data_IF_100199460344
#
_entry.id   IF_100199460344
#
_cell.length_a   1.000
_cell.length_b   1.000
_cell.length_c   1.000
_cell.angle_alpha   90.00
_cell.angle_beta   90.00
_cell.angle_gamma   90.00
#
_symmetry.space_group_name_H-M   'P 1'
#
loop_
_entity.id
_entity.type
_entity.pdbx_description
1 polymer ?
#
# COMPACT_ATOMS: atom_id res chain seq x y z
N UNK A 1 -62.43 -6.15 -25.35
CA UNK A 1 -62.01 -5.41 -23.96
C UNK A 1 -61.12 -5.58 -22.77
N UNK A 2 -60.21 -6.52 -23.13
CA UNK A 2 -59.21 -6.63 -22.04
C UNK A 2 -57.65 -6.01 -22.37
N UNK A 3 -57.53 -6.10 -23.32
CA UNK A 3 -56.45 -5.08 -23.95
C UNK A 3 -56.27 -3.67 -23.75
N UNK A 4 -57.03 -3.01 -23.07
CA UNK A 4 -56.85 -1.89 -23.09
C UNK A 4 -57.05 -1.78 -21.66
N UNK A 5 -57.47 -2.81 -20.93
CA UNK A 5 -57.17 -2.62 -18.97
C UNK A 5 -55.90 -2.64 -19.19
N UNK A 6 -54.81 -3.68 -19.52
CA UNK A 6 -53.77 -3.87 -19.10
C UNK A 6 -52.91 -2.80 -20.00
N UNK A 7 -53.31 -2.37 -21.05
CA UNK A 7 -52.24 -1.29 -21.32
C UNK A 7 -52.23 0.18 -20.14
N UNK A 8 -53.79 -0.05 -19.76
CA UNK A 8 -53.43 0.96 -19.16
C UNK A 8 -52.47 1.30 -17.19
N UNK A 9 -52.47 -0.20 -17.13
CA UNK A 9 -52.12 -0.39 -15.69
C UNK A 9 -50.83 -0.53 -16.39
N UNK A 10 -49.95 -1.40 -17.34
CA UNK A 10 -48.68 -0.68 -17.50
C UNK A 10 -47.97 0.75 -17.35
N UNK A 11 -48.89 1.72 -18.36
CA UNK A 11 -48.52 3.14 -18.30
C UNK A 11 -48.69 4.04 -16.72
N UNK A 12 -49.37 3.19 -15.96
CA UNK A 12 -49.67 3.90 -14.18
C UNK A 12 -47.95 2.91 -13.27
N UNK A 13 -47.93 1.69 -14.08
CA UNK A 13 -46.94 1.08 -13.06
C UNK A 13 -45.31 1.59 -13.70
N UNK A 14 -45.34 2.55 -14.89
CA UNK A 14 -44.58 3.51 -16.11
C UNK A 14 -44.15 4.34 -15.43
N UNK A 15 -45.18 5.21 -14.48
CA UNK A 15 -45.21 6.56 -14.28
C UNK A 15 -44.84 6.51 -12.75
N UNK A 16 -44.96 5.29 -12.21
CA UNK A 16 -44.89 5.07 -11.06
C UNK A 16 -43.23 4.52 -10.69
N UNK A 17 -42.68 4.44 -11.39
CA UNK A 17 -41.35 3.93 -11.90
C UNK A 17 -40.40 4.95 -12.40
N UNK A 18 -41.20 6.09 -13.08
CA UNK A 18 -40.27 7.53 -13.04
C UNK A 18 -40.55 8.49 -11.80
N UNK A 19 -40.93 8.22 -11.09
CA UNK A 19 -41.23 9.39 -10.05
C UNK A 19 -40.56 9.32 -8.75
N UNK A 20 -40.35 7.43 -8.52
CA UNK A 20 -39.64 7.19 -7.77
C UNK A 20 -38.12 6.88 -7.69
N UNK A 21 -37.44 7.02 -9.32
CA UNK A 21 -36.33 6.39 -9.53
C UNK A 21 -35.62 7.47 -9.03
N UNK A 22 -36.22 9.24 -8.88
CA UNK A 22 -35.04 9.85 -8.66
C UNK A 22 -34.71 9.78 -7.22
N UNK A 23 -35.09 9.38 -6.49
CA UNK A 23 -35.19 9.38 -4.68
C UNK A 23 -33.65 8.48 -4.73
N UNK A 24 -33.56 7.51 -5.28
CA UNK A 24 -32.14 6.18 -5.28
C UNK A 24 -31.37 6.82 -5.88
N UNK A 25 -31.62 7.56 -7.36
CA UNK A 25 -30.21 8.06 -7.55
C UNK A 25 -29.63 8.98 -6.73
N UNK A 26 -31.01 10.39 -6.31
CA UNK A 26 -30.08 11.01 -4.86
C UNK A 26 -29.06 10.41 -3.85
N UNK A 27 -29.93 9.04 -3.31
CA UNK A 27 -29.30 8.14 -2.46
C UNK A 27 -28.07 7.70 -2.63
N UNK A 28 -27.57 7.29 -3.66
CA UNK A 28 -26.63 6.53 -4.36
C UNK A 28 -25.41 7.91 -4.34
N UNK A 29 -25.85 8.92 -5.62
CA UNK A 29 -25.02 10.02 -5.55
C UNK A 29 -24.68 10.57 -4.55
N UNK A 30 -25.24 11.24 -3.23
CA UNK A 30 -24.80 11.36 -1.58
C UNK A 30 -23.55 10.02 -1.43
N UNK A 31 -23.83 9.08 -1.59
CA UNK A 31 -22.99 7.95 -1.03
C UNK A 31 -21.71 7.93 -2.20
N UNK A 32 -21.87 8.29 -2.89
CA UNK A 32 -20.59 8.28 -3.84
C UNK A 32 -20.13 9.06 -3.38
N UNK A 33 -20.35 10.64 -3.36
CA UNK A 33 -19.88 11.66 -2.52
C UNK A 33 -19.12 11.26 -1.38
N UNK A 34 -19.71 11.01 -0.27
CA UNK A 34 -19.00 10.56 0.82
C UNK A 34 -18.06 9.65 0.59
N UNK A 35 -17.61 8.67 -0.14
CA UNK A 35 -16.76 7.85 -0.38
C UNK A 35 -15.71 8.59 -1.08
N UNK A 36 -15.98 9.76 -2.02
CA UNK A 36 -15.20 10.17 -2.25
C UNK A 36 -14.39 11.51 -1.79
N UNK A 37 -14.76 11.82 -0.73
CA UNK A 37 -14.58 12.94 0.61
C UNK A 37 -13.80 12.06 1.31
N UNK A 38 -14.03 10.85 1.67
CA UNK A 38 -12.91 10.08 2.54
C UNK A 38 -12.10 9.29 1.93
N UNK A 39 -12.29 9.33 0.73
CA UNK A 39 -11.02 8.70 -0.06
C UNK A 39 -9.89 10.29 -0.45
N UNK A 40 -10.50 11.27 -0.28
CA UNK A 40 -9.66 12.57 -0.81
C UNK A 40 -9.17 12.63 0.77
N UNK A 41 -9.39 12.77 1.77
CA UNK A 41 -9.01 12.68 2.91
C UNK A 41 -8.17 11.75 3.53
N UNK A 42 -7.84 10.38 3.39
CA UNK A 42 -7.20 9.57 3.45
C UNK A 42 -5.79 9.50 2.03
N UNK A 43 -6.33 10.21 1.22
CA UNK A 43 -5.36 10.82 0.45
C UNK A 43 -4.43 11.85 0.78
N UNK A 44 -5.01 12.56 1.73
CA UNK A 44 -4.21 13.71 1.90
C UNK A 44 -3.61 13.54 3.78
N UNK A 45 -3.76 12.49 4.18
CA UNK A 45 -3.19 12.04 5.05
C UNK A 45 -2.56 11.45 4.50
N UNK A 46 -2.07 10.41 3.87
CA UNK A 46 -0.88 9.69 3.22
C UNK A 46 -0.29 10.91 2.72
N UNK A 47 0.04 11.68 1.66
CA UNK A 47 0.92 12.94 1.42
C UNK A 47 1.53 13.44 2.55
N UNK A 48 0.82 14.03 3.91
CA UNK A 48 1.33 14.49 5.00
C UNK A 48 1.78 12.98 6.05
N UNK A 49 1.76 12.00 5.63
CA UNK A 49 2.73 10.75 6.46
C UNK A 49 4.24 11.13 5.31
N UNK A 50 4.03 11.00 4.34
CA UNK A 50 5.18 10.83 3.18
C UNK A 50 5.62 12.19 3.36
N UNK A 51 5.23 13.48 3.48
CA UNK A 51 5.92 14.67 3.66
C UNK A 51 7.03 15.07 4.49
N UNK A 52 6.31 14.09 5.98
CA UNK A 52 7.45 14.12 6.75
C UNK A 52 8.13 12.96 7.05
N UNK A 53 8.36 12.04 6.55
CA UNK A 53 9.44 10.57 6.37
C UNK A 53 10.72 11.89 5.12
N UNK A 54 10.07 12.24 4.16
CA UNK A 54 10.93 13.32 3.78
C UNK A 54 11.49 14.13 4.14
N UNK A 55 11.27 14.47 4.75
CA UNK A 55 11.81 15.86 5.57
C UNK A 55 12.48 15.05 6.83
N UNK A 56 12.73 13.53 7.46
CA UNK A 56 13.30 12.93 8.24
C UNK A 56 13.99 12.18 7.51
N UNK A 57 14.20 12.01 6.24
CA UNK A 57 15.65 11.04 5.82
C UNK A 57 16.76 11.95 4.99
N UNK A 58 15.93 13.49 4.80
CA UNK A 58 16.70 14.76 4.22
C UNK A 58 17.57 15.39 5.51
N UNK A 59 16.80 14.66 6.82
CA UNK A 59 17.98 15.16 7.97
C UNK A 59 18.45 14.42 8.14
N UNK A 60 18.39 12.72 8.31
CA UNK A 60 19.57 11.61 8.42
C UNK A 60 20.41 11.67 7.55
N UNK A 61 19.85 11.80 6.02
CA UNK A 61 21.32 12.16 4.82
C UNK A 61 22.50 13.32 5.12
N UNK A 62 21.90 14.45 5.82
CA UNK A 62 22.48 15.72 6.16
C UNK A 62 23.73 15.20 7.59
N UNK A 63 23.00 14.26 8.57
CA UNK A 63 23.52 13.85 9.59
C UNK A 63 24.66 12.80 9.21
N UNK A 64 24.79 11.85 8.30
CA UNK A 64 25.77 11.03 7.58
C UNK A 64 26.65 11.71 7.08
N UNK A 65 26.10 12.89 5.88
CA UNK A 65 27.28 13.78 5.39
C UNK A 65 28.24 14.60 6.45
N UNK A 66 27.81 14.55 7.78
CA UNK A 66 28.53 15.28 8.46
C UNK A 66 29.39 14.36 9.12
N UNK A 67 28.90 13.10 9.42
CA UNK A 67 30.12 12.09 9.98
C UNK A 67 30.51 11.85 9.21
N UNK A 68 30.21 11.53 7.71
CA UNK A 68 31.26 11.45 6.90
C UNK A 68 32.40 12.46 6.40
N UNK A 69 32.37 13.72 7.72
CA UNK A 69 32.83 14.76 6.83
C UNK A 69 33.89 15.12 8.14
N UNK A 70 33.36 14.27 9.50
CA UNK A 70 34.54 14.48 10.47
C UNK A 70 34.89 13.18 10.87
N UNK A 71 34.75 11.87 9.40
CA UNK A 71 35.44 10.64 9.83
C UNK A 71 36.80 11.29 8.63
N UNK A 72 36.69 11.95 7.70
CA UNK A 72 37.87 12.34 7.02
C UNK A 72 38.51 13.38 7.46
N UNK A 73 38.14 14.25 8.74
CA UNK A 73 38.83 15.30 9.40
C UNK A 73 39.86 14.11 10.32
N UNK A 74 39.51 13.49 10.89
CA UNK A 74 40.21 12.30 12.16
C UNK A 74 40.99 11.53 10.94
N UNK A 75 41.13 11.10 9.71
CA UNK A 75 42.08 10.43 9.29
C UNK A 75 43.07 11.36 8.65
N UNK A 76 42.85 12.99 8.19
CA UNK A 76 44.07 13.85 7.90
C UNK A 76 44.49 14.30 9.44
N UNK A 77 44.28 13.99 10.54
CA UNK A 77 44.54 14.71 11.66
C UNK A 77 45.50 14.02 11.62
N UNK A 78 47.18 13.97 12.01
CA UNK A 78 48.19 13.14 11.88
C UNK A 78 47.94 12.45 13.24
N UNK A 79 47.97 10.96 13.03
CA UNK A 79 47.64 10.44 15.14
C UNK A 79 48.28 11.24 15.72
N UNK A 80 49.00 12.24 16.38
CA UNK A 80 49.72 12.56 17.28
C UNK A 80 50.18 11.71 17.83
N UNK A 81 52.17 11.78 17.61
CA UNK A 81 52.84 10.61 17.85
C UNK A 81 52.33 10.75 19.48
N UNK A 82 51.83 9.50 19.93
CA UNK A 82 51.33 8.65 21.15
C UNK A 82 52.99 8.99 21.28
N UNK A 83 53.25 9.82 22.25
CA UNK A 83 54.75 9.68 22.82
C UNK A 83 55.09 8.28 23.08
N UNK A 84 56.27 7.40 22.89
CA UNK A 84 55.98 6.06 22.60
C UNK A 84 56.28 5.57 24.23
N UNK A 85 55.01 5.02 24.78
CA UNK A 85 55.30 4.63 25.96
C UNK A 85 56.26 3.96 26.21
N UNK A 86 57.29 4.52 26.45
CA UNK A 86 58.64 3.52 26.96
C UNK A 86 58.21 2.04 27.62
N UNK A 87 58.28 1.44 27.05
CA UNK A 87 58.04 -0.05 28.19
C UNK A 87 58.43 -0.09 29.34
N UNK A 88 57.68 0.47 30.33
CA UNK A 88 58.37 0.12 32.06
C UNK A 88 58.18 -0.95 32.19
N UNK A 89 59.62 -1.98 32.44
CA UNK A 89 59.68 -3.21 32.77
C UNK A 89 58.82 -3.50 34.01
N UNK A 90 58.30 -3.75 34.42
CA UNK A 90 58.03 -3.91 35.86
C UNK A 90 56.89 -3.27 36.32
N UNK A 91 55.28 -4.47 36.54
CA UNK A 91 54.55 -4.51 36.95
C UNK A 91 53.83 -5.59 36.77
N UNK A 92 53.76 -7.06 37.69
CA UNK A 92 52.63 -7.65 37.36
C UNK A 92 51.91 -7.45 38.29
N UNK A 93 50.83 -7.22 37.57
CA UNK A 93 49.21 -7.41 38.69
C UNK A 93 49.19 -8.91 39.08
N UNK A 94 49.23 -8.58 39.83
CA UNK A 94 48.83 -10.13 41.27
C UNK A 94 47.35 -10.59 40.63
N UNK A 95 47.46 -11.67 40.20
CA UNK A 95 46.30 -12.54 40.33
C UNK A 95 45.53 -12.58 41.86
N UNK A 96 44.34 -11.50 41.85
CA UNK A 96 43.91 -12.08 43.72
C UNK A 96 42.15 -11.51 43.45
N UNK A 97 41.72 -12.50 43.85
CA UNK A 97 40.24 -12.73 43.64
C UNK A 97 39.22 -11.34 44.47
N UNK A 98 38.10 -10.83 43.71
CA UNK A 98 36.98 -10.57 44.52
C UNK A 98 35.78 -9.89 43.36
N UNK A 99 34.87 -11.03 42.95
CA UNK A 99 34.16 -11.75 44.07
C UNK A 99 33.64 -10.42 44.81
N UNK A 100 32.56 -9.75 44.33
CA UNK A 100 31.65 -8.39 44.61
C UNK A 100 30.81 -7.96 43.75
N UNK A 101 29.47 -8.61 43.81
CA UNK A 101 28.24 -7.62 43.91
C UNK A 101 27.65 -6.43 42.79
N UNK A 102 26.69 -7.27 42.36
CA UNK A 102 25.56 -6.27 41.97
C UNK A 102 25.74 -4.68 41.66
N UNK A 103 25.09 -3.44 41.18
CA UNK A 103 24.26 -2.84 41.52
C UNK A 103 24.11 -2.71 40.27
N UNK A 104 22.76 -2.70 39.39
CA UNK A 104 21.38 -2.36 39.75
C UNK A 104 21.74 -0.71 39.13
N UNK A 105 21.44 -0.38 37.63
CA UNK A 105 20.91 0.51 36.91
C UNK A 105 20.06 0.41 36.07
N UNK A 106 18.70 0.49 37.36
CA UNK A 106 17.27 0.36 36.86
C UNK A 106 16.90 1.59 36.27
N UNK A 107 16.94 1.58 34.79
CA UNK A 107 16.26 2.98 33.45
C UNK A 107 14.92 2.16 33.42
N UNK A 108 14.46 2.36 34.68
CA UNK A 108 12.94 2.16 34.31
C UNK A 108 12.35 3.17 33.47
N UNK A 109 12.06 3.58 32.38
CA UNK A 109 11.08 4.46 32.12
C UNK A 109 9.90 3.93 31.72
N UNK A 110 9.07 4.20 33.28
CA UNK A 110 7.82 4.25 33.02
C UNK A 110 7.19 5.17 32.16
N UNK A 111 6.66 4.53 31.02
CA UNK A 111 5.88 5.61 30.20
C UNK A 111 4.07 5.16 30.79
N UNK A 112 4.10 5.80 31.66
CA UNK A 112 2.73 5.96 32.54
C UNK A 112 1.48 6.04 30.45
N UNK A 113 0.93 4.81 30.85
CA UNK A 113 -0.31 4.75 30.12
C UNK A 113 -1.62 5.77 31.24
N UNK A 114 -1.57 7.33 30.27
CA UNK A 114 -2.29 8.12 30.50
C UNK A 114 -3.77 8.17 30.19
N UNK A 115 -4.86 8.42 31.08
CA UNK A 115 -5.97 8.10 31.21
C UNK A 115 -6.85 8.56 30.46
N UNK A 116 -7.95 7.78 29.62
CA UNK A 116 -8.90 7.80 30.55
C UNK A 116 -9.86 8.89 30.21
N UNK A 117 -10.64 9.11 29.20
CA UNK A 117 -11.62 10.48 29.03
C UNK A 117 -12.71 9.12 29.09
N UNK A 118 -13.65 9.01 29.92
CA UNK A 118 -14.80 9.45 30.33
C UNK A 118 -16.17 10.23 29.49
N UNK A 119 -16.72 9.91 29.33
CA UNK A 119 -17.92 10.31 29.50
C UNK A 119 -18.74 11.47 28.70
N UNK A 120 -19.45 11.25 27.53
CA UNK A 120 -20.50 12.51 27.78
C UNK A 120 -21.62 11.66 27.24
N UNK A 121 -22.49 11.03 28.34
CA UNK A 121 -24.19 11.10 28.63
C UNK A 121 -24.68 12.72 27.83
N UNK A 122 -25.37 12.15 26.45
CA UNK A 122 -26.72 13.26 26.61
C UNK A 122 -27.76 12.56 25.68
N UNK A 123 -28.36 12.08 26.45
CA UNK A 123 -30.28 12.73 26.65
C UNK A 123 -30.72 12.30 25.41
N UNK A 124 -31.76 11.43 26.38
CA UNK A 124 -33.07 10.71 25.48
C UNK A 124 -34.17 11.77 25.06
N UNK A 125 -34.29 11.38 23.75
CA UNK A 125 -35.27 11.88 22.94
C UNK A 125 -36.08 11.11 22.60
N UNK A 126 -36.79 10.19 23.10
CA UNK A 126 -38.24 9.66 22.86
C UNK A 126 -38.80 10.50 21.99
N UNK A 127 -38.52 10.06 20.63
CA UNK A 127 -40.62 10.33 19.86
C UNK A 127 -40.52 9.16 19.45
N UNK A 128 -41.84 9.10 20.18
CA UNK A 128 -43.04 8.30 19.53
C UNK A 128 -43.13 8.31 18.04
N UNK A 129 -42.60 7.93 17.17
CA UNK A 129 -42.46 8.62 15.36
C UNK A 129 -43.86 7.07 14.91
N UNK A 130 -44.84 6.53 14.84
CA UNK A 130 -45.52 5.71 14.45
C UNK A 130 -45.11 5.26 13.33
N UNK A 131 -45.13 3.66 13.41
CA UNK A 131 -45.05 2.87 12.67
C UNK A 131 -46.02 3.22 11.22
N UNK A 132 -45.31 3.00 10.13
CA UNK A 132 -45.25 2.79 8.47
C UNK A 132 -44.64 2.00 8.27
N UNK A 133 -45.57 0.45 8.26
CA UNK A 133 -45.51 -0.85 7.79
C UNK A 133 -45.31 -0.15 5.93
N UNK A 134 -44.25 0.43 5.53
CA UNK A 134 -44.05 0.32 4.04
C UNK A 134 -43.81 -1.16 3.72
N UNK A 135 -44.19 -2.43 2.84
CA UNK A 135 -43.49 -3.29 2.68
C UNK A 135 -43.15 -3.01 0.98
N UNK A 136 -41.62 -2.13 1.25
CA UNK A 136 -40.60 -2.09 0.07
C UNK A 136 -40.42 -3.52 -0.26
N UNK A 137 -41.24 -4.11 -1.12
CA UNK A 137 -40.63 -5.27 -2.04
C UNK A 137 -39.85 -4.85 -2.71
N UNK A 138 -38.14 -4.66 -2.63
CA UNK A 138 -36.59 -4.37 -3.13
C UNK A 138 -36.85 -5.65 -3.45
N UNK A 139 -37.16 -6.01 -4.68
CA UNK A 139 -36.57 -7.39 -5.49
C UNK A 139 -35.24 -7.59 -5.74
N UNK A 140 -34.39 -7.85 -4.78
CA UNK A 140 -33.68 -9.12 -4.17
C UNK A 140 -32.29 -9.34 -5.63
N UNK A 141 -31.62 -7.65 -6.06
CA UNK A 141 -31.27 -7.74 -6.61
C UNK A 141 -29.38 -7.54 -6.03
N UNK A 142 -29.28 -7.69 -4.89
CA UNK A 142 -28.51 -7.04 -3.71
C UNK A 142 -27.55 -8.11 -2.95
N UNK A 143 -28.44 -9.35 -3.39
CA UNK A 143 -27.95 -10.67 -2.37
C UNK A 143 -26.43 -10.83 -2.84
N UNK A 144 -26.53 -10.95 -4.25
CA UNK A 144 -25.24 -11.60 -4.89
C UNK A 144 -23.80 -10.87 -4.89
N UNK A 145 -24.12 -9.61 -4.71
CA UNK A 145 -23.17 -8.58 -4.17
C UNK A 145 -21.96 -9.18 -3.13
N UNK A 146 -23.25 -8.72 -2.03
CA UNK A 146 -22.63 -9.23 -0.44
C UNK A 146 -22.48 -10.58 -0.51
N UNK A 147 -22.69 -11.76 -0.44
CA UNK A 147 -22.28 -12.90 -0.15
C UNK A 147 -21.23 -12.97 -1.07
N UNK A 148 -20.39 -12.30 -2.39
CA UNK A 148 -19.14 -12.24 -2.63
C UNK A 148 -18.40 -11.57 -2.17
N UNK A 149 -18.36 -10.49 -1.03
CA UNK A 149 -17.69 -9.39 -0.07
C UNK A 149 -17.52 -10.32 0.31
N UNK A 150 -18.77 -11.12 1.39
CA UNK A 150 -18.57 -11.98 2.58
C UNK A 150 -17.55 -13.01 2.14
N UNK A 151 -17.57 -13.90 1.29
CA UNK A 151 -16.52 -14.49 0.59
C UNK A 151 -14.85 -14.83 0.39
N UNK A 152 -14.68 -13.22 -0.14
CA UNK A 152 -12.98 -13.19 -0.05
C UNK A 152 -12.98 -12.57 0.98
N UNK A 153 -13.47 -11.83 1.84
CA UNK A 153 -13.69 -11.09 3.34
C UNK A 153 -13.14 -12.55 4.42
N UNK A 154 -14.06 -13.32 4.14
CA UNK A 154 -13.95 -14.40 5.36
C UNK A 154 -12.54 -15.26 4.92
N UNK A 155 -12.29 -15.53 3.16
CA UNK A 155 -10.82 -16.05 3.57
C UNK A 155 -9.49 -15.33 3.60
N UNK A 156 -9.90 -14.07 3.33
CA UNK A 156 -8.32 -13.32 3.58
C UNK A 156 -8.40 -13.46 5.68
N UNK A 157 -9.31 -13.06 6.09
CA UNK A 157 -9.24 -13.05 7.10
C UNK A 157 -8.91 -14.43 8.03
N UNK A 158 -9.56 -15.66 7.74
CA UNK A 158 -8.93 -17.00 7.84
C UNK A 158 -7.63 -16.77 7.70
N UNK A 159 -6.80 -16.30 6.64
CA UNK A 159 -5.34 -16.58 6.22
C UNK A 159 -4.61 -15.47 7.30
N UNK A 160 -5.65 -14.49 7.64
CA UNK A 160 -4.70 -13.20 8.86
C UNK A 160 -4.75 -13.92 10.16
N UNK A 161 -5.67 -15.04 10.45
CA UNK A 161 -5.99 -15.58 11.47
C UNK A 161 -4.90 -16.28 11.70
N UNK A 162 -4.52 -17.35 10.92
CA UNK A 162 -3.41 -18.33 10.38
C UNK A 162 -2.03 -17.66 10.27
N UNK A 163 -1.87 -16.20 10.05
CA UNK A 163 -0.29 -15.34 10.86
C UNK A 163 -0.46 -15.13 11.59
N UNK A 164 -1.35 -14.82 12.06
CA UNK A 164 -1.39 -14.33 13.73
C UNK A 164 -0.94 -15.94 14.86
N UNK A 165 -2.03 -16.57 14.63
CA UNK A 165 -1.38 -18.03 15.41
C UNK A 165 -0.26 -18.24 14.94
N UNK A 166 0.54 -18.66 14.07
CA UNK A 166 1.86 -18.41 13.78
C UNK A 166 3.01 -17.35 14.12
N UNK A 167 2.54 -16.84 14.97
CA UNK A 167 3.19 -15.41 15.39
C UNK A 167 3.68 -14.40 14.52
N UNK A 168 2.76 -14.17 13.89
CA UNK A 168 2.44 -12.48 13.15
C UNK A 168 3.63 -12.28 12.04
N UNK A 169 3.91 -10.74 12.02
CA UNK A 169 4.60 -10.65 11.34
C UNK A 169 6.00 -11.26 11.26
N UNK A 170 6.08 -11.56 12.69
CA UNK A 170 7.57 -12.08 12.69
C UNK A 170 8.57 -13.28 13.37
N UNK A 171 6.91 -14.24 13.45
CA UNK A 171 7.28 -15.57 13.85
C UNK A 171 7.44 -15.85 15.28
N UNK A 172 6.97 -15.17 15.92
CA UNK A 172 7.48 -14.85 17.53
C UNK A 172 8.72 -14.30 18.18
N UNK A 173 9.78 -14.14 16.69
CA UNK A 173 10.98 -13.25 16.75
C UNK A 173 10.92 -12.36 17.08
N UNK A 174 12.35 -11.38 17.94
CA UNK A 174 11.78 -10.29 18.19
C UNK A 174 12.64 -9.42 16.93
N UNK A 175 11.74 -8.37 16.78
CA UNK A 175 11.85 -7.79 15.49
C UNK A 175 13.42 -7.47 14.83
N UNK A 176 14.04 -7.07 15.84
CA UNK A 176 15.82 -7.26 15.45
C UNK A 176 16.49 -8.93 14.59
N UNK A 177 16.13 -9.62 15.43
CA UNK A 177 16.85 -10.92 15.15
C UNK A 177 16.23 -11.24 13.84
N UNK A 178 14.62 -11.08 14.17
CA UNK A 178 13.75 -10.95 12.62
C UNK A 178 14.79 -9.98 11.15
N UNK A 179 14.64 -9.17 11.46
CA UNK A 179 15.72 -8.43 10.25
C UNK A 179 16.91 -8.87 10.38
N UNK A 180 17.99 -8.83 11.07
CA UNK A 180 18.66 -9.53 10.99
C UNK A 180 18.78 -10.87 9.63
N UNK A 181 18.19 -11.63 10.22
CA UNK A 181 17.17 -12.63 9.33
C UNK A 181 17.14 -12.73 8.05
N UNK A 182 15.87 -11.49 7.77
CA UNK A 182 15.63 -11.36 6.50
C UNK A 182 16.92 -10.34 5.57
N UNK A 183 18.16 -9.90 6.44
CA UNK A 183 19.00 -9.35 5.43
C UNK A 183 19.68 -10.32 5.13
N UNK A 184 19.88 -11.33 5.90
CA UNK A 184 21.04 -12.64 5.32
C UNK A 184 20.47 -13.54 4.46
N UNK A 185 19.08 -13.69 4.40
CA UNK A 185 18.48 -14.62 3.13
C UNK A 185 18.12 -13.90 2.25
N UNK A 186 18.06 -12.42 2.52
CA UNK A 186 18.05 -11.76 0.99
C UNK A 186 19.48 -11.61 0.77
N UNK A 187 20.54 -11.31 0.98
CA UNK A 187 22.22 -11.34 0.16
C UNK A 187 22.11 -13.25 0.05
N UNK A 188 21.61 -13.99 0.78
CA UNK A 188 21.87 -15.80 0.17
C UNK A 188 21.11 -15.76 -1.24
N UNK A 189 19.85 -15.18 -1.64
CA UNK A 189 19.14 -15.22 -2.58
C UNK A 189 19.90 -14.33 -3.45
N UNK A 190 20.28 -13.26 -3.36
CA UNK A 190 21.15 -12.52 -4.37
C UNK A 190 22.39 -12.77 -4.83
N UNK A 191 22.90 -13.62 -4.40
CA UNK A 191 23.98 -14.21 -4.66
C UNK A 191 24.31 -15.54 -5.65
N UNK A 192 22.90 -16.30 -5.96
CA UNK A 192 22.28 -16.89 -7.32
C UNK A 192 22.45 -16.47 -8.96
N UNK A 193 22.95 -17.26 -9.35
CA UNK A 193 22.86 -16.67 -10.76
C UNK A 193 21.20 -15.93 -10.94
N UNK A 194 21.62 -14.68 -11.35
CA UNK A 194 20.34 -13.92 -11.64
C UNK A 194 19.71 -14.26 -13.11
N UNK A 195 20.11 -15.05 -13.80
CA UNK A 195 19.60 -15.75 -15.07
C UNK A 195 19.17 -16.87 -15.14
N UNK A 196 17.89 -17.25 -15.37
CA UNK A 196 17.19 -18.14 -15.31
C UNK A 196 16.43 -19.30 -14.25
N UNK A 197 15.38 -19.28 -14.13
CA UNK A 197 14.31 -20.48 -13.57
C UNK A 197 15.13 -20.63 -12.05
N UNK A 198 14.58 -20.03 -11.07
CA UNK A 198 14.51 -20.04 -9.67
C UNK A 198 14.52 -22.29 -9.69
N UNK A 199 15.24 -22.35 -9.17
CA UNK A 199 15.73 -24.13 -8.94
C UNK A 199 14.32 -24.39 -7.85
N UNK A 200 13.53 -25.65 -8.32
CA UNK A 200 12.94 -26.10 -7.60
C UNK A 200 13.54 -26.36 -6.04
N UNK A 201 12.66 -26.15 -4.78
CA UNK A 201 12.91 -26.37 -3.60
C UNK A 201 13.81 -27.60 -3.44
N UNK A 202 13.79 -28.57 -3.95
CA UNK A 202 14.30 -29.71 -3.84
C UNK A 202 15.87 -29.84 -4.04
N UNK A 203 16.43 -28.92 -5.18
CA UNK A 203 17.66 -28.44 -5.83
C UNK A 203 18.96 -28.24 -4.63
N UNK A 204 19.96 -29.15 -5.22
CA UNK A 204 20.95 -29.59 -4.31
C UNK A 204 21.70 -27.67 -4.37
N UNK A 205 21.59 -26.67 -5.29
CA UNK A 205 21.36 -25.50 -4.71
C UNK A 205 21.22 -25.44 -4.23
N UNK A 206 19.48 -25.12 -4.26
CA UNK A 206 19.12 -24.77 -2.56
C UNK A 206 19.93 -25.27 -1.39
N UNK A 207 19.58 -26.30 -1.46
CA UNK A 207 20.09 -27.29 0.25
C UNK A 207 21.59 -26.45 0.77
N UNK A 208 22.63 -26.07 -0.28
CA UNK A 208 23.82 -25.55 -0.59
C UNK A 208 23.30 -24.12 0.24
N UNK A 209 22.79 -23.29 -0.69
CA UNK A 209 22.23 -22.01 -0.09
C UNK A 209 21.59 -21.94 1.81
N UNK A 210 20.82 -22.66 1.81
CA UNK A 210 20.40 -22.68 3.02
C UNK A 210 21.49 -23.26 4.12
N UNK A 211 22.36 -23.99 3.68
CA UNK A 211 23.27 -24.34 4.71
C UNK A 211 24.11 -23.19 4.61
N UNK A 212 25.07 -22.61 3.71
CA UNK A 212 25.34 -21.23 3.62
C UNK A 212 25.17 -20.17 4.75
N UNK A 213 23.73 -20.06 4.64
CA UNK A 213 22.62 -19.10 5.28
C UNK A 213 22.68 -19.58 6.83
N UNK A 214 22.61 -20.85 7.43
CA UNK A 214 22.36 -21.20 8.73
C UNK A 214 23.95 -20.80 9.44
N UNK A 215 24.57 -21.68 8.45
CA UNK A 215 26.68 -20.96 8.95
C UNK A 215 26.84 -19.39 9.23
N UNK A 216 25.76 -18.56 8.91
CA UNK A 216 26.06 -17.19 8.83
C UNK A 216 25.32 -16.62 9.54
N UNK A 217 23.94 -17.12 9.86
CA UNK A 217 23.08 -16.72 10.98
C UNK A 217 23.72 -17.28 12.64
N UNK A 218 24.47 -18.22 12.62
CA UNK A 218 24.95 -18.51 13.52
C UNK A 218 25.87 -17.86 13.85
N UNK A 219 26.59 -16.98 13.16
CA UNK A 219 27.63 -15.61 14.08
C UNK A 219 26.81 -14.34 14.06
N UNK A 220 25.76 -14.23 13.39
CA UNK A 220 25.00 -12.92 13.20
C UNK A 220 24.32 -12.75 14.62
N UNK A 221 23.45 -14.11 15.01
CA UNK A 221 22.33 -14.38 15.76
C UNK A 221 22.80 -15.69 17.17
N UNK A 222 23.43 -15.22 17.98
CA UNK A 222 24.24 -16.09 18.69
C UNK A 222 23.10 -16.56 19.66
N UNK A 223 22.16 -16.09 19.95
CA UNK A 223 21.10 -16.40 21.23
C UNK A 223 20.20 -17.32 19.90
N UNK A 224 20.27 -17.29 19.12
CA UNK A 224 19.47 -18.80 18.28
C UNK A 224 20.40 -20.02 18.23
N UNK A 225 19.64 -21.23 18.03
CA UNK A 225 20.21 -22.44 17.32
C UNK A 225 20.35 -22.09 16.14
N UNK A 226 20.72 -23.31 15.51
CA UNK A 226 21.06 -23.94 14.18
C UNK A 226 19.29 -24.02 14.02
N UNK A 227 18.48 -25.09 14.67
CA UNK A 227 17.33 -25.96 14.49
C UNK A 227 16.26 -24.75 14.81
N UNK A 228 16.41 -23.62 15.43
CA UNK A 228 15.74 -22.27 15.80
C UNK A 228 15.61 -21.86 14.19
N UNK A 229 16.74 -21.38 13.69
CA UNK A 229 16.92 -20.71 12.55
C UNK A 229 16.21 -21.51 11.28
N UNK A 230 16.38 -23.04 11.16
CA UNK A 230 15.94 -23.69 10.64
C UNK A 230 14.14 -23.50 10.53
N UNK A 231 13.64 -23.41 11.63
CA UNK A 231 12.16 -23.57 12.26
C UNK A 231 11.39 -22.58 11.38
N UNK A 232 12.51 -21.61 12.03
CA UNK A 232 12.25 -19.74 11.16
C UNK A 232 12.32 -19.75 9.61
N UNK A 233 13.18 -20.30 9.38
CA UNK A 233 13.34 -20.11 7.45
C UNK A 233 11.87 -21.04 6.93
N UNK A 234 11.37 -22.40 7.66
CA UNK A 234 10.07 -23.04 7.23
C UNK A 234 8.82 -21.90 7.77
N UNK A 235 9.08 -21.20 8.61
CA UNK A 235 8.03 -20.67 9.02
C UNK A 235 7.50 -19.43 7.65
N UNK A 236 8.94 -18.89 7.76
CA UNK A 236 8.91 -17.42 6.71
C UNK A 236 8.62 -18.24 5.22
N UNK A 237 8.62 -19.77 4.86
CA UNK A 237 8.82 -20.12 3.49
C UNK A 237 6.87 -20.05 3.57
N UNK A 238 6.19 -20.73 5.06
CA UNK A 238 4.83 -20.49 4.66
C UNK A 238 3.62 -18.87 4.89
N UNK A 239 4.33 -18.56 5.67
CA UNK A 239 4.35 -17.20 5.76
C UNK A 239 4.30 -16.10 4.64
N UNK A 240 4.91 -16.44 3.02
CA UNK A 240 5.84 -15.57 2.51
C UNK A 240 3.83 -16.26 1.24
N UNK A 241 4.01 -17.84 1.38
CA UNK A 241 2.86 -18.46 0.77
C UNK A 241 1.38 -17.75 1.13
N UNK A 242 1.27 -17.46 2.54
CA UNK A 242 0.26 -17.00 3.13
C UNK A 242 -0.25 -15.12 2.24
N UNK A 243 0.81 -14.44 2.55
CA UNK A 243 0.83 -13.46 1.62
C UNK A 243 0.91 -13.37 0.37
N UNK A 244 1.58 -14.77 -0.33
CA UNK A 244 0.84 -14.63 -1.82
C UNK A 244 -0.63 -14.94 -1.77
N UNK A 245 -1.32 -15.67 -1.19
CA UNK A 245 -2.19 -16.13 -1.79
C UNK A 245 -3.24 -15.30 -1.06
N UNK A 246 -2.73 -14.53 -0.21
CA UNK A 246 -3.84 -12.88 0.24
C UNK A 246 -4.03 -12.17 -1.34
N UNK A 247 -2.67 -11.83 -1.91
CA UNK A 247 -2.73 -10.88 -3.11
C UNK A 247 -3.14 -11.74 -3.99
N UNK A 248 -3.13 -13.33 -4.39
CA UNK A 248 -4.24 -13.77 -5.01
C UNK A 248 -5.75 -13.48 -4.97
N UNK A 249 -6.08 -13.75 -3.61
CA UNK A 249 -7.84 -13.36 -3.23
C UNK A 249 -8.05 -11.73 -3.85
N UNK A 250 -7.24 -10.94 -3.71
CA UNK A 250 -7.42 -9.57 -3.66
C UNK A 250 -7.55 -9.30 -5.22
N UNK A 251 -6.58 -9.86 -6.19
CA UNK A 251 -6.59 -9.76 -7.38
C UNK A 251 -7.61 -10.59 -8.19
N UNK A 252 -8.45 -11.97 -7.59
CA UNK A 252 -9.32 -12.09 -8.35
C UNK A 252 -10.87 -11.77 -7.91
N UNK A 253 -11.06 -10.76 -6.30
CA UNK A 253 -12.06 -9.98 -6.31
C UNK A 253 -11.85 -8.97 -6.91
N UNK A 254 -10.85 -8.25 -7.31
CA UNK A 254 -10.71 -6.65 -8.44
C UNK A 254 -10.98 -7.56 -9.24
N UNK A 255 -10.60 -8.72 -10.45
CA UNK A 255 -11.00 -8.98 -11.90
C UNK A 255 -12.33 -9.21 -11.77
N UNK A 256 -13.07 -10.05 -10.64
CA UNK A 256 -14.74 -10.12 -10.26
C UNK A 256 -15.23 -8.95 -10.67
N UNK A 257 -14.46 -8.35 -9.69
CA UNK A 257 -15.42 -6.49 -10.18
C UNK A 257 -15.72 -6.02 -11.25
N UNK A 258 -14.53 -6.07 -11.73
CA UNK A 258 -14.50 -5.77 -13.41
C UNK A 258 -15.29 -6.06 -14.30
N UNK A 259 -15.04 -7.48 -14.22
CA UNK A 259 -16.51 -8.20 -14.95
C UNK A 259 -17.78 -8.05 -15.02
N UNK A 260 -18.19 -7.74 -13.20
CA UNK A 260 -19.18 -7.19 -12.86
C UNK A 260 -20.19 -5.93 -13.56
N UNK A 261 -18.75 -5.01 -13.75
CA UNK A 261 -18.77 -3.58 -13.98
C UNK A 261 -18.87 -3.45 -15.47
N UNK A 262 -18.75 -4.30 -16.24
CA UNK A 262 -18.07 -4.52 -17.94
C UNK A 262 -19.85 -5.20 -18.20
N UNK A 263 -20.06 -5.92 -17.40
CA UNK A 263 -21.77 -6.61 -17.45
C UNK A 263 -22.72 -5.70 -17.24
N UNK A 264 -22.59 -5.01 -16.45
CA UNK A 264 -23.64 -3.94 -15.74
C UNK A 264 -23.56 -2.72 -16.96
N UNK A 265 -22.40 -2.39 -17.72
CA UNK A 265 -21.85 -1.66 -18.56
C UNK A 265 -23.03 -2.59 -20.31
N UNK A 266 -22.32 -3.34 -20.34
CA UNK A 266 -23.28 -3.94 -21.82
C UNK A 266 -24.50 -3.96 -21.44
N UNK A 267 -24.91 -4.87 -20.22
CA UNK A 267 -27.17 -4.36 -20.39
C UNK A 267 -27.60 -3.51 -20.15
N UNK A 268 -26.89 -1.94 -19.88
CA UNK A 268 -27.61 -0.84 -20.03
C UNK A 268 -27.42 -0.49 -21.41
N UNK A 269 -26.45 -0.62 -21.77
CA UNK A 269 -26.44 -0.43 -23.48
C UNK A 269 -27.76 -1.33 -23.89
N UNK A 270 -28.17 -1.07 -23.97
CA UNK A 270 -29.39 -1.41 -24.79
C UNK A 270 -29.39 -0.48 -26.04
N UNK A 271 -29.19 -0.79 -27.47
CA UNK A 271 -28.24 -0.39 -28.44
C UNK A 271 -29.66 0.24 -28.95
N UNK A 272 -30.65 1.06 -29.44
CA UNK A 272 -31.13 1.64 -30.16
C UNK A 272 -32.82 0.67 -29.60
N UNK A 273 -33.27 1.21 -28.80
CA UNK A 273 -34.99 1.37 -29.60
C UNK A 273 -35.04 2.10 -30.43
N UNK A 274 -35.37 2.17 -31.51
CA UNK A 274 -36.11 2.17 -32.67
C UNK A 274 -37.29 2.08 -31.96
N UNK A 275 -37.83 3.06 -30.96
CA UNK A 275 -38.99 4.08 -31.44
C UNK A 275 -39.43 4.02 -32.24
N UNK A 276 -40.31 3.23 -33.06
CA UNK A 276 -41.15 3.42 -34.27
C UNK A 276 -41.97 4.85 -33.48
N UNK A 277 -42.29 5.31 -34.77
CA UNK A 277 -43.09 6.32 -35.16
C UNK A 277 -44.23 5.67 -34.93
N UNK A 278 -44.78 6.41 -33.45
CA UNK A 278 -46.00 6.29 -33.30
C UNK A 278 -46.65 7.39 -33.11
N UNK A 279 -47.78 8.38 -34.41
CA UNK A 279 -48.18 8.70 -34.50
C UNK A 279 -49.04 9.93 -33.41
N UNK A 280 -49.21 11.09 -33.53
CA UNK A 280 -49.87 11.76 -32.94
C UNK A 280 -51.54 12.08 -32.64
N UNK A 281 -51.78 11.68 -31.63
CA UNK A 281 -52.87 11.99 -31.03
C UNK A 281 -52.80 11.94 -29.82
N UNK A 282 -53.06 13.45 -29.41
CA UNK A 282 -54.69 14.02 -28.51
C UNK A 282 -54.65 13.37 -26.67
N UNK A 283 -53.16 14.15 -25.86
CA UNK A 283 -54.06 14.97 -24.77
C UNK A 283 -53.40 15.56 -24.15
N UNK A 284 -53.41 17.08 -24.82
CA UNK A 284 -52.99 18.08 -23.91
C UNK A 284 -53.08 18.93 -23.12
N UNK A 285 -53.16 17.93 -21.89
CA UNK A 285 -52.28 19.08 -20.69
C UNK A 285 -50.94 19.27 -20.60
N UNK A 286 -51.05 20.34 -20.79
CA UNK A 286 -49.36 20.87 -20.72
C UNK A 286 -49.39 21.43 -19.30
N UNK A 287 -48.82 21.06 -18.64
CA UNK A 287 -47.47 21.75 -17.71
C UNK A 287 -46.36 22.23 -18.23
N UNK A 288 -46.84 23.44 -18.87
CA UNK A 288 -46.11 24.44 -19.25
C UNK A 288 -44.79 24.35 -18.34
N UNK A 289 -43.40 23.64 -18.49
CA UNK A 289 -42.43 23.64 -17.88
C UNK A 289 -41.94 24.93 -18.09
N UNK A 290 -41.79 25.98 -17.50
CA UNK A 290 -41.16 27.07 -17.96
C UNK A 290 -39.54 27.19 -18.74
N UNK A 291 -39.64 28.01 -19.69
CA UNK A 291 -38.45 28.03 -20.37
C UNK A 291 -37.33 28.19 -19.49
N UNK A 292 -37.81 28.83 -18.61
CA UNK A 292 -36.41 29.41 -17.48
C UNK A 292 -35.72 27.52 -16.76
N UNK A 293 -36.62 26.93 -16.69
CA UNK A 293 -36.23 25.67 -15.73
C UNK A 293 -35.18 24.80 -16.86
N UNK A 294 -35.83 24.93 -17.87
CA UNK A 294 -35.00 24.10 -19.35
C UNK A 294 -33.55 24.56 -19.09
N UNK A 295 -33.43 26.01 -19.48
CA UNK A 295 -32.22 26.75 -19.64
C UNK A 295 -31.59 26.72 -18.17
N UNK A 296 -31.74 26.63 -17.18
CA UNK A 296 -31.11 26.17 -15.78
C UNK A 296 -30.42 25.20 -15.70
N UNK A 297 -31.28 23.78 -16.63
CA UNK A 297 -30.82 22.37 -16.68
C UNK A 297 -29.75 22.39 -17.34
N UNK A 298 -29.37 22.90 -18.63
CA UNK A 298 -28.79 23.06 -19.80
C UNK A 298 -27.35 24.30 -19.29
N UNK A 299 -27.44 25.03 -18.62
CA UNK A 299 -26.49 25.71 -17.79
C UNK A 299 -25.78 25.08 -16.86
N UNK A 300 -26.43 24.08 -15.80
CA UNK A 300 -25.70 23.29 -15.15
C UNK A 300 -25.13 22.08 -15.37
N UNK A 301 -25.90 21.41 -16.68
CA UNK A 301 -24.64 20.34 -17.61
C UNK A 301 -23.34 20.64 -17.91
N UNK A 302 -24.05 21.96 -18.32
CA UNK A 302 -22.56 22.75 -19.72
C UNK A 302 -21.35 23.09 -18.50
N UNK A 303 -21.99 23.63 -17.28
CA UNK A 303 -20.95 23.56 -15.64
C UNK A 303 -20.50 22.45 -15.61
N UNK A 304 -20.85 21.30 -14.90
CA UNK A 304 -20.25 20.25 -15.19
C UNK A 304 -19.80 19.29 -16.09
N UNK A 305 -19.99 19.68 -17.10
CA UNK A 305 -19.10 18.98 -18.19
C UNK A 305 -17.81 20.26 -18.23
N UNK A 306 -17.61 21.41 -18.27
CA UNK A 306 -16.63 22.20 -17.76
C UNK A 306 -15.58 21.89 -17.26
N UNK A 307 -16.18 21.10 -15.68
CA UNK A 307 -15.18 20.50 -14.21
C UNK A 307 -15.09 19.25 -14.60
N UNK A 308 -15.48 18.71 -15.35
CA UNK A 308 -15.50 17.02 -15.78
C UNK A 308 -14.19 17.16 -16.49
N UNK A 309 -14.26 18.11 -17.54
CA UNK A 309 -12.60 18.36 -18.70
C UNK A 309 -11.68 19.09 -18.07
N UNK A 310 -11.76 20.25 -16.96
CA UNK A 310 -10.96 20.93 -16.22
C UNK A 310 -10.20 19.67 -15.51
N UNK A 311 -10.91 18.34 -14.35
CA UNK A 311 -10.45 17.73 -14.17
C UNK A 311 -9.88 16.64 -14.72
N UNK A 312 -10.24 16.20 -16.18
CA UNK A 312 -8.93 15.60 -17.29
C UNK A 312 -8.06 16.26 -17.59
N UNK A 313 -8.04 17.41 -18.03
CA UNK A 313 -6.61 18.69 -18.06
C UNK A 313 -5.73 18.54 -16.38
N UNK A 314 -6.19 18.57 -15.60
CA UNK A 314 -4.86 18.23 -14.52
C UNK A 314 -4.91 16.98 -14.25
N UNK A 315 -5.84 15.82 -14.45
CA UNK A 315 -4.99 14.18 -14.47
C UNK A 315 -3.75 13.89 -15.75
N UNK A 316 -4.41 14.66 -16.70
CA UNK A 316 -3.40 14.47 -18.11
C UNK A 316 -1.77 15.52 -17.84
N UNK A 317 -2.10 16.47 -16.74
CA UNK A 317 -1.17 17.43 -16.90
C UNK A 317 -0.19 16.55 -15.74
N UNK A 318 -0.82 16.12 -14.66
CA UNK A 318 -0.21 15.60 -13.52
C UNK A 318 0.55 13.83 -14.04
N UNK A 319 -0.40 13.46 -15.12
CA UNK A 319 0.33 11.97 -16.07
C UNK A 319 1.49 12.79 -16.82
N UNK A 320 1.64 13.56 -17.45
CA UNK A 320 3.05 14.24 -18.03
C UNK A 320 4.02 15.18 -16.96
N UNK A 321 3.56 15.81 -16.01
CA UNK A 321 4.68 15.96 -15.29
C UNK A 321 5.61 14.61 -14.63
N UNK A 322 4.74 13.57 -14.13
CA UNK A 322 5.20 12.40 -13.33
C UNK A 322 6.33 11.88 -14.90
N UNK A 323 5.62 11.50 -15.70
CA UNK A 323 6.30 11.16 -17.33
C UNK A 323 7.74 11.96 -17.33
N UNK A 324 7.94 12.86 -17.33
CA UNK A 324 8.75 14.08 -17.43
C UNK A 324 9.58 13.89 -16.51
N UNK A 325 9.38 13.67 -15.25
CA UNK A 325 10.30 13.08 -13.71
C UNK A 325 11.20 11.88 -13.73
N UNK A 326 10.38 10.90 -14.27
CA UNK A 326 10.62 9.88 -14.67
C UNK A 326 11.83 10.02 -15.47
N UNK A 327 11.70 10.80 -16.74
CA UNK A 327 12.59 10.74 -18.22
C UNK A 327 13.63 12.19 -17.54
N UNK A 328 13.52 12.40 -16.65
CA UNK A 328 14.99 13.23 -16.42
C UNK A 328 15.34 12.54 -15.07
N UNK A 329 14.85 12.16 -14.81
CA UNK A 329 15.80 11.10 -13.23
C UNK A 329 16.58 9.77 -14.00
N UNK A 330 15.91 9.30 -15.32
CA UNK A 330 16.30 8.18 -15.85
C UNK A 330 17.75 8.57 -17.01
N UNK A 331 17.44 9.80 -17.59
CA UNK A 331 18.38 10.76 -17.94
C UNK A 331 20.20 10.89 -17.10
N UNK A 332 19.63 11.21 -15.50
CA UNK A 332 20.71 12.00 -14.65
C UNK A 332 20.91 10.71 -14.48
N UNK A 333 20.57 9.00 -13.75
CA UNK A 333 20.87 7.89 -13.85
C UNK A 333 22.15 7.36 -14.83
N UNK A 334 21.71 7.64 -16.26
CA UNK A 334 22.27 7.13 -17.92
C UNK A 334 23.63 7.94 -17.61
N UNK A 335 23.82 9.20 -17.14
CA UNK A 335 24.77 10.03 -17.02
C UNK A 335 25.84 9.80 -15.89
N UNK A 336 25.18 9.53 -14.76
CA UNK A 336 25.81 8.82 -13.66
C UNK A 336 27.05 7.52 -14.36
N UNK A 337 25.84 6.53 -15.07
CA UNK A 337 26.53 5.67 -15.44
C UNK A 337 27.40 5.76 -16.66
N UNK A 338 27.62 6.96 -17.27
CA UNK A 338 28.59 7.37 -18.64
C UNK A 338 29.72 7.79 -17.83
N UNK A 339 29.38 9.14 -16.42
CA UNK A 339 31.13 9.40 -15.93
C UNK A 339 31.20 8.15 -14.54
N UNK A 340 30.62 7.28 -14.12
CA UNK A 340 31.09 6.43 -13.53
C UNK A 340 31.95 4.86 -14.89
N UNK A 341 31.69 5.26 -15.88
CA UNK A 341 32.39 3.97 -16.94
C UNK A 341 33.37 5.17 -17.27
N UNK A 342 33.63 6.36 -17.77
CA UNK A 342 35.10 7.10 -18.16
C UNK A 342 35.67 6.83 -17.14
N UNK A 343 35.24 6.95 -15.69
CA UNK A 343 36.24 7.19 -14.89
C UNK A 343 36.81 5.59 -14.72
N UNK A 344 36.19 4.74 -15.05
CA UNK A 344 36.57 3.27 -14.87
C UNK A 344 37.66 3.31 -16.22
N UNK A 345 37.68 3.61 -17.54
CA UNK A 345 38.20 3.46 -18.70
C UNK A 345 39.58 4.34 -18.64
N UNK A 346 39.30 5.64 -17.50
CA UNK A 346 40.18 6.73 -16.71
C UNK A 346 42.06 5.57 -16.40
N UNK A 347 40.97 4.62 -15.31
CA UNK A 347 41.64 3.75 -13.90
C UNK A 347 42.23 3.26 -15.18
N UNK A 348 41.64 2.02 -16.05
CA UNK A 348 42.22 1.40 -17.11
C UNK A 348 43.10 1.89 -17.65
N UNK A 349 43.24 3.01 -18.68
CA UNK A 349 44.39 3.23 -19.26
C UNK A 349 45.63 4.15 -18.44
N UNK A 350 45.23 4.62 -16.81
CA UNK A 350 46.51 4.84 -16.02
C UNK A 350 47.62 3.43 -15.70
N UNK A 351 46.55 2.03 -15.69
CA UNK A 351 46.98 0.84 -15.21
C UNK A 351 47.73 0.37 -16.46
N UNK A 352 47.53 0.75 -17.65
CA UNK A 352 48.54 0.40 -18.86
C UNK A 352 49.38 0.92 -19.12
N UNK A 353 49.74 2.68 -18.63
CA UNK A 353 50.44 3.29 -18.69
C UNK A 353 51.83 2.70 -17.90
N UNK A 354 50.99 2.32 -16.37
CA UNK A 354 52.38 1.74 -15.54
C UNK A 354 53.25 0.45 -16.17
N UNK A 355 52.00 -0.17 -16.53
CA UNK A 355 53.03 -1.28 -17.04
C UNK A 355 53.86 -1.05 -18.17
N UNK A 356 53.69 -0.07 -18.85
CA UNK A 356 54.63 0.33 -19.93
C UNK A 356 55.75 0.89 -19.42
N UNK A 357 55.83 1.36 -18.05
CA UNK A 357 57.51 2.11 -17.58
C UNK A 357 57.82 0.97 -17.06
N UNK A 358 57.50 -0.10 -15.98
CA UNK A 358 57.98 -0.98 -15.41
C UNK A 358 58.18 -2.38 -16.03
N UNK A 359 58.31 -2.57 -17.32
CA UNK A 359 58.74 -3.39 -18.09
C UNK A 359 59.37 -2.41 -19.23
#
# INVERSE_FOLDING_TARGET
>A
MTQKATMSKIKEDIRHLSVNGGEYSGGLERVMEGLEDELYEFKCAMRKGFDVLVVKEKSLSSEVEELRGKVKEWEKKPRRDVPAMQPTAGSRPSTAAAAATRRRSAGEEHVTADEGVQERKGADTEEEGKECRGVSNKRSGGDSGQRRRERYGDAVEQINRLIQREGGATGGWPQHEHDCFLRLWTQARSRGPKHEARPPPSSPADRAAVSSLLQRAQTMLPARSADEVEEHLRWHGRHTGYNEEKRRLAKAWREERQHEQQADAETNECPNGTCEEFTPNGNTNGTVQTTQQQDYRRAAAAAEQRERERKRKEVEAWRAAKEAKEREQREREERRRADEAAKFDECRDRMRLFSLVFF
#
